data_IF_240095508734
#
_entry.id   IF_240095508734
#
_cell.length_a   1.000
_cell.length_b   1.000
_cell.length_c   1.000
_cell.angle_alpha   90.00
_cell.angle_beta   90.00
_cell.angle_gamma   90.00
#
_symmetry.space_group_name_H-M   'P 1'
#
loop_
_entity.id
_entity.type
_entity.pdbx_description
1 polymer ?
#
# COMPACT_ATOMS: atom_id res chain seq x y z
N UNK A 1 6.88 -1.18 24.85
CA UNK A 1 7.86 -1.05 23.78
C UNK A 1 6.22 -0.60 22.92
N UNK A 2 6.15 -0.12 21.22
CA UNK A 2 5.27 0.47 20.38
C UNK A 2 6.08 -0.89 19.37
N UNK A 3 6.78 -1.93 19.37
CA UNK A 3 7.27 -2.80 18.82
C UNK A 3 6.31 -3.99 18.40
N UNK A 4 5.26 -3.60 18.91
CA UNK A 4 4.17 -4.44 18.55
C UNK A 4 2.93 -4.16 17.53
N UNK A 5 3.21 -2.50 17.92
CA UNK A 5 2.39 -2.32 16.06
C UNK A 5 2.51 -1.98 15.11
N UNK A 6 1.60 -2.56 14.16
CA UNK A 6 1.34 -2.29 12.14
C UNK A 6 1.10 -0.90 12.19
N UNK A 7 2.12 -0.35 11.71
CA UNK A 7 1.44 0.79 10.57
C UNK A 7 0.70 0.76 9.96
N UNK A 8 -0.80 1.41 9.31
CA UNK A 8 -0.72 1.66 7.87
C UNK A 8 -1.32 2.75 7.66
N UNK A 9 -1.33 3.48 6.62
CA UNK A 9 -1.08 4.80 5.62
C UNK A 9 -1.67 4.50 3.99
N UNK A 10 -2.43 5.73 3.52
CA UNK A 10 -2.30 5.46 2.43
C UNK A 10 -1.65 6.83 1.66
N UNK A 11 -1.29 6.70 0.70
CA UNK A 11 -0.26 7.10 -0.05
C UNK A 11 -0.63 8.36 -0.63
N UNK A 12 -2.22 8.26 -1.12
CA UNK A 12 -3.21 9.53 -1.03
C UNK A 12 -3.72 9.89 0.44
N UNK A 13 -4.95 10.47 0.16
CA UNK A 13 -5.35 10.79 1.19
C UNK A 13 -6.16 10.09 1.78
N UNK A 14 -6.58 10.42 3.07
CA UNK A 14 -7.01 8.66 3.86
C UNK A 14 -8.50 8.93 3.53
N UNK A 15 -8.85 7.05 3.86
CA UNK A 15 -9.97 7.11 3.48
C UNK A 15 -11.34 7.11 4.39
N UNK A 16 -12.38 6.85 4.75
CA UNK A 16 -13.15 6.65 5.91
C UNK A 16 -12.39 5.73 6.70
N UNK A 17 -12.65 5.39 8.06
CA UNK A 17 -12.48 4.72 8.92
C UNK A 17 -13.12 3.17 8.77
N UNK A 18 -14.37 3.91 9.00
CA UNK A 18 -15.55 2.42 8.46
C UNK A 18 -15.17 1.66 6.84
N UNK A 19 -15.00 2.41 5.89
CA UNK A 19 -14.58 2.22 4.61
C UNK A 19 -13.60 0.73 4.85
N UNK A 20 -12.33 1.78 5.48
CA UNK A 20 -11.12 0.88 5.51
C UNK A 20 -11.40 -0.63 6.50
N UNK A 21 -12.50 -0.22 7.52
CA UNK A 21 -12.29 -1.54 8.35
C UNK A 21 -12.98 -2.78 7.44
N UNK A 22 -14.00 -2.22 6.74
CA UNK A 22 -14.68 -3.16 5.99
C UNK A 22 -13.76 -4.58 4.59
N UNK A 23 -13.16 -3.32 3.78
CA UNK A 23 -12.32 -3.79 2.99
C UNK A 23 -11.05 -4.78 3.73
N UNK A 24 -10.85 -4.18 4.57
CA UNK A 24 -9.45 -5.17 5.40
C UNK A 24 -9.96 -6.50 6.07
N UNK A 25 -11.34 -6.75 6.65
CA UNK A 25 -12.60 -7.62 6.84
C UNK A 25 -12.56 -8.71 5.74
N UNK A 26 -12.74 -8.19 4.88
CA UNK A 26 -12.61 -8.93 3.66
C UNK A 26 -11.57 -9.96 2.77
N UNK A 27 -10.45 -8.50 2.76
CA UNK A 27 -9.15 -9.00 2.19
C UNK A 27 -8.16 -10.12 3.49
N UNK A 28 -7.76 -9.69 4.37
CA UNK A 28 -7.29 -10.19 5.14
C UNK A 28 -7.50 -11.71 6.37
N UNK A 29 -9.02 -11.51 6.30
CA UNK A 29 -10.11 -12.54 6.92
C UNK A 29 -8.80 -13.06 8.30
N UNK A 30 -8.99 -12.01 9.40
CA UNK A 30 -8.00 -12.08 10.62
C UNK A 30 -9.15 -13.34 11.19
N UNK A 31 -8.58 -13.89 11.85
CA UNK A 31 -9.42 -15.06 12.92
C UNK A 31 -9.21 -14.41 14.39
N UNK A 32 -8.31 -13.52 14.63
CA UNK A 32 -7.71 -13.61 16.19
C UNK A 32 -8.14 -11.91 16.00
N UNK A 33 -8.64 -11.36 17.47
CA UNK A 33 -9.16 -9.91 17.88
C UNK A 33 -7.69 -8.46 17.13
N UNK A 34 -7.94 -7.90 17.09
CA UNK A 34 -7.09 -6.57 16.65
C UNK A 34 -7.78 -5.48 17.16
N UNK A 35 -6.80 -4.58 17.60
CA UNK A 35 -7.52 -2.91 18.24
C UNK A 35 -6.96 -2.07 16.80
N UNK A 36 -7.70 -1.21 16.46
CA UNK A 36 -7.07 -0.16 15.62
C UNK A 36 -7.21 1.27 16.46
N UNK A 37 -6.43 2.12 16.43
CA UNK A 37 -6.25 3.22 16.29
C UNK A 37 -6.31 4.15 15.78
N UNK A 38 -6.67 5.41 15.15
CA UNK A 38 -6.13 6.04 14.21
C UNK A 38 -5.49 7.44 15.05
N UNK A 39 -4.50 8.07 14.53
CA UNK A 39 -3.77 9.20 14.66
C UNK A 39 -3.72 9.90 13.28
N UNK A 40 -4.45 11.23 13.02
CA UNK A 40 -3.93 12.12 11.45
C UNK A 40 -4.56 10.92 10.57
N UNK A 41 -3.04 10.71 9.85
CA UNK A 41 -3.64 10.17 8.41
C UNK A 41 -3.08 8.71 8.81
N UNK A 42 -2.28 7.83 9.82
CA UNK A 42 -2.12 6.89 9.86
C UNK A 42 -3.29 6.38 11.00
N UNK A 43 -3.30 4.71 10.29
CA UNK A 43 -3.89 3.64 11.12
C UNK A 43 -2.90 2.37 12.00
N UNK A 44 -3.19 2.57 13.37
CA UNK A 44 -2.47 1.62 13.93
C UNK A 44 -3.09 0.58 14.68
N UNK A 45 -2.76 -0.49 14.29
CA UNK A 45 -2.91 -2.16 14.17
C UNK A 45 -2.21 -2.83 15.38
N UNK A 46 -2.84 -3.27 16.35
CA UNK A 46 -1.95 -4.32 17.43
C UNK A 46 -3.02 -5.32 17.44
N UNK A 47 -2.35 -6.65 16.70
CA UNK A 47 -2.50 -7.90 16.75
C UNK A 47 -2.68 -8.48 18.36
N UNK A 48 -2.84 -9.49 18.34
CA UNK A 48 -3.18 -10.07 19.49
C UNK A 48 -2.50 -11.75 19.09
N UNK A 49 -2.53 -11.96 17.84
CA UNK A 49 -1.56 -13.06 17.74
C UNK A 49 -0.27 -12.66 16.41
N UNK A 50 0.94 -13.16 16.68
CA UNK A 50 2.00 -12.48 16.18
C UNK A 50 1.69 -13.10 14.83
N UNK A 51 1.15 -14.09 14.43
CA UNK A 51 1.48 -15.52 13.53
C UNK A 51 0.24 -14.00 11.74
N UNK A 52 -0.84 -13.78 12.52
CA UNK A 52 -1.77 -12.96 11.94
C UNK A 52 -1.10 -11.19 11.65
N UNK A 53 -0.13 -11.40 13.22
CA UNK A 53 1.00 -9.85 12.42
C UNK A 53 1.36 -10.23 10.95
N UNK A 54 2.68 -11.21 10.99
CA UNK A 54 3.22 -11.42 10.12
C UNK A 54 2.87 -11.89 8.85
N UNK A 55 1.45 -12.40 8.78
CA UNK A 55 0.62 -12.49 7.72
C UNK A 55 0.48 -11.14 6.89
N UNK A 56 0.10 -9.90 7.82
CA UNK A 56 -0.30 -9.33 7.02
C UNK A 56 1.24 -8.14 6.92
N UNK A 57 1.76 -8.15 7.58
CA UNK A 57 3.31 -7.43 7.26
C UNK A 57 3.96 -7.89 5.80
N UNK A 58 3.79 -9.29 5.84
CA UNK A 58 4.41 -10.16 4.72
C UNK A 58 3.58 -9.89 2.99
N UNK A 59 1.97 -9.51 3.37
CA UNK A 59 0.73 -8.84 2.71
C UNK A 59 1.43 -8.25 1.52
N UNK A 60 1.36 -8.10 0.19
CA UNK A 60 1.34 -7.41 -0.96
C UNK A 60 0.50 -6.02 -0.61
N UNK A 61 1.07 -4.72 -0.79
CA UNK A 61 0.22 -3.72 -0.90
C UNK A 61 -1.05 -3.79 -1.86
N UNK A 62 -2.05 -3.19 -0.79
CA UNK A 62 -3.34 -3.48 -1.18
C UNK A 62 -3.85 -2.49 -1.68
N UNK A 63 -4.72 -2.12 -3.14
CA UNK A 63 -5.96 -0.71 -3.54
C UNK A 63 -7.02 -0.94 -2.62
N UNK A 64 -8.00 -0.36 -1.82
CA UNK A 64 -9.17 0.20 -0.92
C UNK A 64 -9.68 1.39 -1.60
N UNK A 65 -10.65 1.09 -2.39
CA UNK A 65 -11.18 2.28 -3.15
C UNK A 65 -10.50 2.56 -3.88
N UNK A 66 -9.44 2.89 -5.24
CA UNK A 66 -8.64 2.72 -6.25
C UNK A 66 -7.37 3.65 -5.44
N UNK A 67 -6.79 3.48 -4.07
CA UNK A 67 -5.91 4.11 -3.08
C UNK A 67 -5.05 2.94 -2.49
N UNK A 68 -3.74 3.22 -3.13
CA UNK A 68 -2.51 2.20 -2.33
C UNK A 68 -2.85 2.22 -1.27
N UNK A 69 -2.69 1.27 -0.23
CA UNK A 69 -2.88 0.99 0.99
C UNK A 69 -1.70 0.09 1.49
N UNK A 70 -0.31 1.33 2.08
CA UNK A 70 0.50 0.21 2.66
C UNK A 70 0.90 0.34 4.47
N UNK A 71 1.06 -0.97 4.62
CA UNK A 71 1.55 -2.09 5.23
C UNK A 71 3.09 -1.99 5.76
N UNK A 72 3.31 -1.52 6.54
CA UNK A 72 4.55 -1.36 7.88
C UNK A 72 4.57 -1.59 8.85
N UNK A 73 5.61 -2.32 9.53
CA UNK A 73 6.12 -2.45 11.11
C UNK A 73 6.04 -0.79 11.54
N UNK A 74 5.94 -0.51 12.55
CA UNK A 74 5.71 0.37 13.46
C UNK A 74 7.08 0.88 13.49
N UNK A 75 7.68 1.91 12.89
CA UNK A 75 8.95 2.34 13.58
C UNK A 75 9.27 3.91 13.68
N UNK A 76 10.02 4.96 14.10
CA UNK A 76 10.19 6.10 14.89
C UNK A 76 10.50 6.62 13.27
N UNK A 77 11.10 6.10 12.63
CA UNK A 77 11.16 6.56 10.95
C UNK A 77 10.05 6.50 10.17
N UNK A 78 8.91 5.70 10.18
CA UNK A 78 7.80 5.73 9.21
C UNK A 78 6.99 6.66 10.24
N UNK A 79 7.14 7.43 11.49
CA UNK A 79 6.17 8.28 11.96
C UNK A 79 6.80 9.67 11.32
N UNK A 80 8.12 9.34 11.36
CA UNK A 80 8.77 11.04 10.63
C UNK A 80 8.76 10.98 9.54
N UNK A 81 9.14 9.68 8.70
CA UNK A 81 9.39 10.54 7.04
C UNK A 81 7.51 10.46 6.37
N UNK A 82 6.52 10.18 7.24
CA UNK A 82 5.06 9.88 6.26
C UNK A 82 4.79 10.98 5.56
N UNK A 83 5.11 12.55 5.89
CA UNK A 83 4.81 13.42 5.31
C UNK A 83 6.21 13.72 3.94
N UNK A 84 6.86 12.26 4.15
CA UNK A 84 8.07 12.41 2.88
C UNK A 84 7.65 11.65 1.50
N UNK A 85 6.80 10.72 2.34
CA UNK A 85 6.29 9.41 1.50
C UNK A 85 5.08 10.24 0.59
N UNK A 86 5.98 10.76 -0.46
CA UNK A 86 5.22 11.16 -1.42
C UNK A 86 5.24 10.39 -2.58
N UNK A 87 5.69 9.78 -3.10
CA UNK A 87 5.43 8.57 -3.87
C UNK A 87 6.64 7.20 -3.50
N UNK A 88 5.85 6.12 -3.25
CA UNK A 88 6.62 4.91 -3.14
C UNK A 88 7.03 4.42 -4.57
N UNK A 89 8.23 4.01 -4.37
CA UNK A 89 8.28 3.14 -5.89
C UNK A 89 8.31 1.82 -5.27
N UNK A 90 6.74 1.18 -6.53
CA UNK A 90 6.19 0.56 -6.03
C UNK A 90 6.45 -0.52 -7.63
N UNK A 91 6.74 -1.65 -7.80
CA UNK A 91 6.80 -2.66 -8.78
C UNK A 91 5.59 -2.94 -9.35
N UNK A 92 4.80 -2.64 -10.17
CA UNK A 92 3.99 -3.12 -11.11
C UNK A 92 3.82 -4.18 -11.75
N UNK A 93 3.09 -4.88 -11.68
CA UNK A 93 3.47 -6.44 -12.71
C UNK A 93 2.15 -6.12 -13.29
N UNK A 94 2.38 -5.97 -14.66
CA UNK A 94 0.97 -5.92 -15.38
C UNK A 94 0.95 -7.58 -16.14
N UNK A 95 -0.15 -8.15 -15.50
CA UNK A 95 -0.99 -9.68 -16.05
C UNK A 95 -1.44 -9.51 -17.03
N UNK A 96 -1.54 -10.41 -18.24
CA UNK A 96 -2.24 -10.49 -19.65
C UNK A 96 -2.45 -8.95 -19.73
N UNK A 97 -1.49 -8.38 -20.00
CA UNK A 97 -1.43 -7.30 -21.17
C UNK A 97 -2.12 -7.28 -22.64
N UNK A 98 -2.34 -7.34 -23.61
CA UNK A 98 -3.06 -7.59 -24.43
C UNK A 98 -2.13 -6.57 -25.27
N UNK A 99 -1.33 -7.06 -26.50
CA UNK A 99 -0.06 -7.00 -27.24
C UNK A 99 -0.09 -5.66 -27.76
N UNK A 100 -1.46 -5.29 -28.01
CA UNK A 100 -1.91 -3.60 -28.45
C UNK A 100 -1.13 -2.72 -27.57
N UNK A 101 -1.53 -3.24 -26.37
CA UNK A 101 -0.83 -2.14 -25.17
C UNK A 101 0.76 -2.19 -25.06
N UNK A 102 1.51 -2.68 -25.85
CA UNK A 102 2.60 -3.14 -25.15
C UNK A 102 3.55 -1.98 -26.52
N UNK A 103 2.72 -0.78 -26.49
CA UNK A 103 3.83 0.28 -27.14
C UNK A 103 3.92 1.36 -26.31
N UNK A 104 4.86 2.18 -26.66
CA UNK A 104 4.91 3.67 -25.44
C UNK A 104 3.64 4.08 -25.60
N UNK A 105 3.14 4.54 -25.78
CA UNK A 105 1.28 5.16 -26.24
C UNK A 105 0.90 4.26 -25.25
N UNK A 106 0.34 2.53 -24.89
CA UNK A 106 -0.28 2.07 -24.43
C UNK A 106 0.22 1.93 -23.11
N UNK A 107 1.54 2.00 -22.52
CA UNK A 107 2.21 2.20 -21.47
C UNK A 107 2.20 3.12 -20.88
N UNK A 108 2.27 4.55 -21.43
CA UNK A 108 2.03 5.40 -20.84
C UNK A 108 0.99 5.68 -20.38
N UNK A 109 0.14 5.29 -21.43
CA UNK A 109 -1.57 5.17 -21.10
C UNK A 109 -1.72 4.80 -19.53
N UNK A 110 -1.64 3.17 -19.63
CA UNK A 110 -1.50 2.62 -18.39
C UNK A 110 -0.95 3.59 -16.93
N UNK A 111 0.32 4.03 -17.16
CA UNK A 111 1.39 4.37 -16.00
C UNK A 111 0.13 5.92 -15.75
N UNK A 112 -0.04 6.45 -16.74
CA UNK A 112 -0.93 7.64 -16.47
C UNK A 112 -2.89 7.26 -15.29
N UNK A 113 -2.97 6.32 -15.82
CA UNK A 113 -4.34 5.55 -15.01
C UNK A 113 -3.86 5.60 -13.48
N UNK A 114 -2.31 4.93 -12.85
CA UNK A 114 -2.07 4.20 -11.90
C UNK A 114 -1.59 5.64 -11.29
N UNK A 115 -0.96 6.14 -11.82
CA UNK A 115 -0.55 7.85 -11.44
C UNK A 115 0.68 8.16 -11.78
N UNK A 116 1.58 8.95 -11.49
CA UNK A 116 3.17 9.27 -11.96
C UNK A 116 3.84 8.20 -11.31
N UNK A 117 4.58 6.80 -11.97
CA UNK A 117 5.66 6.34 -11.62
C UNK A 117 6.63 6.92 -12.08
N UNK A 118 7.48 7.56 -10.90
CA UNK A 118 8.83 8.29 -11.27
C UNK A 118 9.75 7.16 -12.37
N UNK A 119 9.39 5.76 -12.27
CA UNK A 119 10.22 4.53 -12.46
C UNK A 119 9.93 4.46 -14.41
N UNK A 120 8.82 4.92 -14.73
CA UNK A 120 8.75 4.35 -16.30
C UNK A 120 9.45 5.45 -16.87
N UNK A 121 10.05 6.23 -16.81
CA UNK A 121 10.81 7.70 -17.50
C UNK A 121 11.75 7.49 -18.02
N UNK A 122 12.41 6.19 -17.77
CA UNK A 122 13.89 5.92 -18.28
C UNK A 122 13.96 3.98 -18.27
N UNK A 123 12.98 3.88 -19.05
CA UNK A 123 13.55 2.50 -19.55
C UNK A 123 14.58 2.73 -20.39
N UNK A 124 16.06 1.98 -20.09
CA UNK A 124 17.60 2.23 -19.90
C UNK A 124 17.58 1.97 -21.74
N UNK A 125 17.94 2.78 -22.99
CA UNK A 125 18.48 2.60 -23.97
C UNK A 125 20.02 2.00 -23.55
N UNK A 126 19.28 0.52 -23.40
CA UNK A 126 20.84 -0.43 -23.65
C UNK A 126 21.15 -0.34 -25.53
N UNK A 127 22.36 0.59 -25.41
CA UNK A 127 23.23 0.62 -26.80
C UNK A 127 24.57 -0.11 -26.84
#
# INVERSE_FOLDING_TARGET
>A
MWSDYVVWFFVEKRLSFPLVKDALAQLWKIKGSYSISTDRELYYFKFNLEEERKQVLDADPVFIAGRLFVVRQWTREVEAQKNKITSLLIWVKLMDLPKELWTDEGLGYIASLIGSIPALTKITEFS
#
